data_IF_080366938893
#
_entry.id   IF_080366938893
#
_cell.length_a   1.000
_cell.length_b   1.000
_cell.length_c   1.000
_cell.angle_alpha   90.00
_cell.angle_beta   90.00
_cell.angle_gamma   90.00
#
_symmetry.space_group_name_H-M   'P 1'
#
loop_
_entity.id
_entity.type
_entity.pdbx_description
1 polymer ?
#
# COMPACT_ATOMS: atom_id res chain seq x y z
N UNK A 1 3.79 -4.92 -1.80
CA UNK A 1 4.46 -6.80 -1.99
C UNK A 1 3.51 -7.49 -1.53
N UNK A 2 4.45 -8.91 -1.97
CA UNK A 2 3.78 -9.99 -1.51
C UNK A 2 4.12 -10.29 0.01
N UNK A 3 4.42 -10.43 0.81
CA UNK A 3 4.75 -10.45 2.08
C UNK A 3 5.30 -9.27 2.89
N UNK A 4 5.25 -9.13 4.29
CA UNK A 4 5.74 -8.03 4.89
C UNK A 4 5.14 -6.78 5.38
N UNK A 5 3.36 -6.50 4.03
CA UNK A 5 3.07 -5.32 4.06
C UNK A 5 2.12 -4.90 5.32
N UNK A 6 1.76 -5.72 6.27
CA UNK A 6 1.18 -5.07 7.36
C UNK A 6 2.57 -5.20 8.89
N UNK A 7 3.43 -5.87 8.81
CA UNK A 7 4.59 -4.94 9.46
C UNK A 7 5.20 -4.03 9.27
N UNK A 8 5.19 -3.83 7.85
CA UNK A 8 5.50 -1.95 7.58
C UNK A 8 4.50 -1.05 7.49
N UNK A 9 3.26 -1.29 7.31
CA UNK A 9 2.21 -0.65 7.87
C UNK A 9 2.02 -0.34 9.10
N UNK A 10 1.96 -1.01 9.99
CA UNK A 10 2.05 -0.87 11.52
C UNK A 10 3.23 0.09 12.32
N UNK A 11 4.34 -0.36 11.76
CA UNK A 11 6.20 0.51 11.63
C UNK A 11 5.70 1.72 11.59
N UNK A 12 4.81 2.03 10.02
CA UNK A 12 4.92 3.54 9.05
C UNK A 12 4.44 4.06 10.38
N UNK A 13 2.71 3.38 10.55
CA UNK A 13 1.75 4.58 11.31
C UNK A 13 2.79 4.71 13.03
N UNK A 14 3.02 3.64 13.21
CA UNK A 14 3.47 4.33 14.55
C UNK A 14 4.92 5.14 14.55
N UNK A 15 5.33 4.96 13.92
CA UNK A 15 6.62 6.69 12.93
C UNK A 15 5.79 7.59 13.22
N UNK A 16 4.30 7.36 12.30
CA UNK A 16 3.91 9.12 11.80
C UNK A 16 3.19 9.37 13.10
N UNK A 17 2.83 8.42 13.96
CA UNK A 17 1.90 9.13 15.10
C UNK A 17 2.96 9.33 15.95
N UNK A 18 3.99 9.31 16.25
CA UNK A 18 5.40 10.12 17.08
C UNK A 18 5.32 11.22 16.87
N UNK A 19 5.06 11.73 15.41
CA UNK A 19 5.59 12.99 14.74
C UNK A 19 4.40 13.77 14.76
N UNK A 20 3.53 12.99 14.31
CA UNK A 20 1.98 14.26 14.27
C UNK A 20 0.76 14.21 14.96
N UNK A 21 1.49 13.38 16.82
CA UNK A 21 0.41 12.77 17.37
C UNK A 21 -1.05 12.31 16.91
N UNK A 22 -0.62 11.15 16.93
CA UNK A 22 -1.56 10.32 16.92
C UNK A 22 -2.64 10.23 15.42
N UNK A 23 -2.30 11.28 14.74
CA UNK A 23 -3.24 11.45 13.52
C UNK A 23 -2.77 10.56 12.23
N UNK A 24 -2.56 9.17 12.65
CA UNK A 24 -3.08 8.79 11.20
C UNK A 24 -3.57 7.22 11.63
N UNK A 25 -4.48 7.83 9.95
CA UNK A 25 -5.41 6.73 9.92
C UNK A 25 -4.45 5.32 9.74
N UNK A 26 -5.30 3.87 9.53
CA UNK A 26 -4.77 2.84 9.11
C UNK A 26 -5.67 2.10 8.60
N UNK A 27 -5.24 1.57 7.56
CA UNK A 27 -6.35 0.25 6.83
C UNK A 27 -5.08 -1.01 6.40
N UNK A 28 -5.39 -2.26 7.25
CA UNK A 28 -4.97 -3.25 6.69
C UNK A 28 -5.06 -4.59 7.16
N UNK A 29 -4.47 -5.57 6.87
CA UNK A 29 -5.39 -6.96 6.82
C UNK A 29 -5.98 -7.33 8.81
N UNK A 30 -5.36 -6.60 9.78
CA UNK A 30 -5.68 -6.69 10.69
C UNK A 30 -6.74 -5.96 11.45
N UNK A 31 -7.17 -4.76 11.77
CA UNK A 31 -7.26 -3.81 11.78
C UNK A 31 -7.60 -2.61 10.87
N UNK A 32 -8.76 -1.88 11.22
CA UNK A 32 -8.91 -0.59 10.31
C UNK A 32 -8.75 0.26 11.68
N UNK A 33 -8.31 1.84 11.52
CA UNK A 33 -8.14 2.33 12.16
C UNK A 33 -8.78 4.12 11.87
N UNK A 34 -9.26 4.37 11.73
CA UNK A 34 -10.21 5.91 11.01
C UNK A 34 -9.73 6.92 11.98
N UNK A 35 -9.53 6.96 13.66
CA UNK A 35 -9.66 7.92 14.78
C UNK A 35 -8.96 7.58 15.92
N UNK A 36 -9.17 8.72 16.44
CA UNK A 36 -8.68 8.04 18.10
C UNK A 36 -9.51 7.71 18.96
N UNK A 37 -11.20 7.56 18.52
CA UNK A 37 -12.22 7.04 19.23
C UNK A 37 -12.05 5.27 19.00
N UNK A 38 -12.49 4.61 20.40
CA UNK A 38 -12.50 3.26 20.33
C UNK A 38 -13.62 2.57 19.13
N UNK A 39 -14.17 3.51 19.01
CA UNK A 39 -15.29 3.33 17.61
C UNK A 39 -14.94 3.46 16.35
N UNK A 40 -13.53 4.17 16.67
CA UNK A 40 -13.16 4.57 15.29
C UNK A 40 -11.61 3.21 14.52
N UNK A 41 -11.30 2.45 15.57
CA UNK A 41 -10.61 0.72 15.68
C UNK A 41 -11.88 -0.06 15.70
N UNK A 42 -11.50 -0.68 14.33
CA UNK A 42 -12.72 -2.21 14.16
C UNK A 42 -11.66 -3.30 12.94
N UNK A 43 -12.18 -4.46 12.99
CA UNK A 43 -11.69 -5.68 12.41
C UNK A 43 -11.42 -5.29 11.15
N UNK A 44 -11.27 -5.50 10.59
CA UNK A 44 -10.66 -5.45 8.72
C UNK A 44 -11.86 -6.90 8.41
N UNK A 45 -12.52 -6.65 7.02
CA UNK A 45 -13.37 -7.54 6.43
C UNK A 45 -12.13 -7.95 5.46
N UNK A 46 -11.62 -7.44 4.58
CA UNK A 46 -10.52 -7.34 3.78
C UNK A 46 -9.09 -6.24 3.65
N UNK A 47 -8.06 -6.86 3.48
CA UNK A 47 -6.70 -6.16 3.20
C UNK A 47 -6.53 -4.85 2.81
N UNK A 48 -7.49 -4.50 1.77
CA UNK A 48 -8.33 -3.41 1.32
C UNK A 48 -9.81 -3.40 0.59
N UNK A 49 -10.14 -2.29 1.66
CA UNK A 49 -11.52 -2.53 1.67
C UNK A 49 -12.41 -2.50 -0.25
N UNK A 50 -13.45 -2.68 -0.12
CA UNK A 50 -14.19 -1.99 -1.23
C UNK A 50 -14.57 -0.53 -1.64
N UNK A 51 -14.47 -0.38 -3.61
CA UNK A 51 -14.57 1.06 -3.62
C UNK A 51 -14.80 2.30 -2.52
N UNK A 52 -16.04 1.94 -2.61
CA UNK A 52 -17.57 2.98 -1.87
C UNK A 52 -16.71 2.94 -0.28
N UNK A 53 -16.48 1.68 0.22
CA UNK A 53 -15.86 1.66 1.47
C UNK A 53 -14.72 2.01 1.89
N UNK A 54 -14.12 2.20 1.11
CA UNK A 54 -12.64 2.85 1.08
C UNK A 54 -12.55 4.44 1.17
N UNK A 55 -13.31 4.63 0.29
CA UNK A 55 -13.72 6.50 0.00
C UNK A 55 -14.48 6.71 1.43
N UNK A 56 -15.27 5.97 2.07
CA UNK A 56 -16.26 6.36 2.77
C UNK A 56 -15.42 6.68 4.13
N UNK A 57 -14.50 5.23 4.42
CA UNK A 57 -13.80 5.15 5.63
C UNK A 57 -12.61 6.38 5.61
N UNK A 58 -11.70 6.70 4.49
CA UNK A 58 -10.92 7.96 3.95
C UNK A 58 -12.23 9.06 4.45
N UNK A 59 -12.92 9.23 4.24
CA UNK A 59 -13.83 10.56 4.42
C UNK A 59 -13.94 10.78 5.81
N UNK A 60 -13.98 9.46 6.66
CA UNK A 60 -13.98 9.69 8.50
C UNK A 60 -13.05 10.09 8.59
N UNK A 61 -11.94 9.23 8.31
CA UNK A 61 -10.43 9.65 8.79
C UNK A 61 -10.05 10.85 8.85
N UNK A 62 -10.58 11.60 7.59
CA UNK A 62 -10.85 13.21 7.94
C UNK A 62 -11.28 14.18 8.48
N UNK A 63 -12.48 13.28 8.98
CA UNK A 63 -13.50 13.98 9.27
C UNK A 63 -12.99 13.64 11.29
N UNK A 64 -12.61 12.71 11.34
CA UNK A 64 -11.79 12.79 12.59
C UNK A 64 -10.53 13.57 13.30
N UNK A 65 -10.12 14.19 11.86
CA UNK A 65 -9.09 15.31 12.30
C UNK A 65 -7.60 14.23 12.09
N UNK A 66 -7.15 13.06 11.35
CA UNK A 66 -6.54 12.47 10.88
C UNK A 66 -6.29 12.95 9.58
N UNK A 67 -4.10 13.11 9.60
CA UNK A 67 -3.52 13.81 8.72
C UNK A 67 -2.60 13.28 8.30
N UNK A 68 -2.78 11.80 7.88
CA UNK A 68 -2.30 10.74 6.93
C UNK A 68 -2.88 9.30 7.29
N UNK A 69 -2.80 9.02 6.27
CA UNK A 69 -3.31 7.03 6.20
C UNK A 69 -2.16 6.27 5.85
N UNK A 70 -1.99 5.29 6.35
CA UNK A 70 -0.94 4.51 5.85
C UNK A 70 -1.96 3.16 5.26
N UNK A 71 -1.81 2.67 4.29
CA UNK A 71 -2.91 1.45 3.83
C UNK A 71 -2.32 0.42 3.04
N UNK A 72 -2.49 -0.79 3.60
CA UNK A 72 -1.90 -1.84 2.56
C UNK A 72 -2.60 -1.84 1.46
N UNK A 73 -2.33 -2.05 0.60
CA UNK A 73 -2.86 -2.01 -1.10
C UNK A 73 -2.55 -3.30 -1.88
N UNK A 74 -3.83 -4.38 -1.68
CA UNK A 74 -3.43 -6.23 -2.09
C UNK A 74 -3.54 -5.61 -3.49
N UNK A 75 -2.82 -6.99 -4.64
CA UNK A 75 -2.97 -7.13 -5.63
C UNK A 75 -4.60 -7.05 -6.29
N UNK A 76 -5.66 -7.69 -5.37
CA UNK A 76 -6.68 -7.49 -5.59
C UNK A 76 -7.25 -6.39 -6.06
N UNK A 77 -7.20 -5.65 -5.05
CA UNK A 77 -7.77 -3.94 -5.03
C UNK A 77 -7.23 -3.58 -6.65
N UNK A 78 -6.12 -3.91 -7.25
CA UNK A 78 -6.16 -3.42 -8.23
C UNK A 78 -6.92 -3.86 -9.53
N UNK A 79 -6.67 -5.58 -8.82
CA UNK A 79 -7.76 -6.29 -9.79
C UNK A 79 -9.49 -6.09 -10.29
N UNK A 80 -9.57 -5.71 -8.88
CA UNK A 80 -11.02 -5.29 -8.65
C UNK A 80 -11.27 -3.79 -8.62
N UNK A 81 -10.81 -2.98 -9.17
CA UNK A 81 -10.16 -1.49 -9.03
C UNK A 81 -11.23 -0.50 -8.09
N UNK A 82 -10.98 -1.44 -7.13
CA UNK A 82 -11.00 -0.97 -5.76
C UNK A 82 -10.41 0.40 -5.25
N UNK A 83 -9.47 0.67 -5.21
CA UNK A 83 -8.57 1.46 -5.29
C UNK A 83 -8.30 2.78 -6.62
N UNK A 84 -9.42 2.49 -7.40
CA UNK A 84 -9.45 3.86 -9.01
C UNK A 84 -9.30 4.86 -8.61
N UNK A 85 -8.73 5.75 -9.58
CA UNK A 85 -8.01 6.84 -8.94
C UNK A 85 -7.99 7.88 -7.86
N UNK A 86 -6.94 6.66 -6.97
CA UNK A 86 -6.29 7.15 -6.02
C UNK A 86 -4.55 7.35 -6.51
N UNK A 87 -4.46 8.66 -6.02
CA UNK A 87 -3.07 8.85 -5.85
C UNK A 87 -2.74 8.79 -4.88
N UNK A 88 -1.07 8.23 -4.22
CA UNK A 88 -0.52 8.07 -3.43
C UNK A 88 0.82 8.85 -3.40
N UNK A 89 0.79 9.52 -1.81
CA UNK A 89 1.98 9.99 -1.89
C UNK A 89 3.48 9.92 -1.93
N UNK A 90 3.40 8.38 -1.28
CA UNK A 90 4.72 7.42 -1.13
C UNK A 90 3.43 6.06 -1.60
N UNK A 91 4.19 5.27 -2.31
CA UNK A 91 4.45 3.67 -2.92
C UNK A 91 5.62 2.85 -2.42
N UNK A 92 5.56 2.12 -1.54
CA UNK A 92 6.31 0.75 -1.28
C UNK A 92 6.16 -0.67 -1.88
N UNK A 93 7.09 -0.81 -2.57
CA UNK A 93 7.24 -2.13 -2.77
C UNK A 93 8.36 -3.14 -2.10
N UNK A 94 7.99 -3.74 -1.62
CA UNK A 94 8.80 -4.77 -0.70
C UNK A 94 9.59 -5.62 -0.97
N UNK A 95 8.84 -6.43 -2.03
CA UNK A 95 9.02 -7.90 -2.58
C UNK A 95 8.31 -8.14 -3.22
N UNK A 96 8.39 -9.18 -4.24
CA UNK A 96 7.20 -10.24 -5.21
C UNK A 96 8.01 -11.76 -4.74
N UNK A 97 6.96 -12.19 -5.02
CA UNK A 97 7.29 -13.64 -5.80
C UNK A 97 5.55 -14.61 -5.68
N UNK A 98 5.77 -15.69 -6.41
CA UNK A 98 4.59 -16.33 -7.21
C UNK A 98 3.64 -16.36 -5.71
N UNK A 99 2.57 -15.88 -5.85
CA UNK A 99 1.09 -16.19 -4.56
C UNK A 99 -0.16 -15.60 -5.17
N UNK A 100 -0.82 -16.24 -4.96
CA UNK A 100 -2.20 -15.83 -5.12
C UNK A 100 -2.85 -15.89 -6.87
N UNK A 101 -2.25 -17.19 -7.57
CA UNK A 101 -2.64 -17.57 -8.45
C UNK A 101 -3.86 -18.62 -8.78
N UNK A 102 -4.68 -18.05 -9.46
CA UNK A 102 -5.84 -19.04 -9.33
C UNK A 102 -7.00 -18.79 -10.22
N UNK A 103 -7.96 -19.70 -10.06
CA UNK A 103 -9.21 -19.36 -11.07
C UNK A 103 -9.84 -18.24 -10.12
N UNK A 104 -9.81 -18.15 -9.02
CA UNK A 104 -10.66 -16.62 -8.32
C UNK A 104 -9.74 -15.43 -8.10
N UNK A 105 -8.23 -15.71 -8.57
CA UNK A 105 -7.39 -14.96 -7.78
C UNK A 105 -6.66 -14.18 -9.45
N UNK A 106 -4.99 -13.89 -9.75
CA UNK A 106 -4.49 -13.73 -10.58
C UNK A 106 -4.12 -15.58 -11.86
N UNK A 107 -4.69 -15.14 -13.14
CA UNK A 107 -4.77 -16.18 -13.90
C UNK A 107 -3.01 -16.56 -13.93
N UNK A 108 -1.69 -15.79 -13.72
CA UNK A 108 -0.47 -15.85 -13.93
C UNK A 108 0.08 -15.25 -13.44
N UNK A 109 1.05 -15.56 -13.12
CA UNK A 109 1.76 -14.40 -12.64
C UNK A 109 2.32 -13.35 -12.88
N UNK A 110 2.16 -12.83 -14.14
CA UNK A 110 2.51 -11.75 -14.82
C UNK A 110 1.22 -10.85 -14.83
N UNK A 111 0.06 -11.55 -14.41
CA UNK A 111 -1.10 -10.69 -14.35
C UNK A 111 -1.21 -10.38 -12.20
N UNK A 112 -0.59 -10.99 -11.82
CA UNK A 112 -0.29 -10.35 -10.46
C UNK A 112 0.69 -9.86 -9.91
N UNK A 113 2.18 -9.77 -10.98
CA UNK A 113 3.08 -8.54 -11.34
C UNK A 113 2.69 -7.25 -11.31
N UNK A 114 1.96 -7.30 -12.98
CA UNK A 114 0.94 -6.26 -12.95
C UNK A 114 0.42 -5.46 -12.00
N UNK A 115 -0.81 -6.05 -11.58
CA UNK A 115 -2.15 -5.16 -10.64
C UNK A 115 -0.90 -4.66 -9.27
N UNK A 116 0.26 -5.28 -9.24
CA UNK A 116 1.31 -5.01 -7.78
C UNK A 116 1.86 -3.73 -8.54
N UNK A 117 2.10 -3.35 -9.73
CA UNK A 117 3.15 -2.57 -10.82
C UNK A 117 2.86 -1.18 -10.19
N UNK A 118 1.22 -1.31 -10.51
CA UNK A 118 0.28 -0.42 -10.33
C UNK A 118 0.43 0.83 -8.85
N UNK A 119 0.51 0.07 -8.38
CA UNK A 119 0.88 0.65 -6.95
C UNK A 119 2.14 1.91 -6.95
N UNK A 120 3.13 1.61 -7.71
CA UNK A 120 4.41 2.92 -8.35
C UNK A 120 3.76 3.66 -9.26
N UNK A 121 2.74 3.22 -10.34
CA UNK A 121 2.30 3.88 -11.05
C UNK A 121 1.76 5.43 -10.58
N UNK A 122 0.60 4.57 -9.52
CA UNK A 122 -0.07 5.61 -9.15
C UNK A 122 0.55 6.49 -7.55
N UNK A 123 1.29 6.57 -7.39
CA UNK A 123 2.39 7.17 -6.53
C UNK A 123 3.06 8.23 -7.48
N UNK A 124 3.41 9.71 -6.23
CA UNK A 124 4.19 10.17 -6.21
C UNK A 124 5.80 10.09 -5.93
N UNK A 125 5.93 9.14 -4.79
CA UNK A 125 7.28 9.04 -4.84
C UNK A 125 7.45 7.59 -4.35
N UNK A 126 8.12 6.58 -4.77
CA UNK A 126 8.20 4.80 -5.00
C UNK A 126 9.43 5.10 -3.85
N UNK A 127 9.21 3.94 -2.70
CA UNK A 127 10.44 3.41 -2.20
C UNK A 127 10.28 1.83 -2.66
N UNK A 128 11.42 1.33 -3.04
CA UNK A 128 11.96 0.00 -3.63
C UNK A 128 12.83 -0.73 -3.22
N UNK A 129 12.58 -1.96 -2.25
CA UNK A 129 13.54 -2.38 -2.29
C UNK A 129 14.45 -3.00 -3.20
N UNK A 130 15.57 -2.58 -3.42
CA UNK A 130 16.57 -2.59 -4.51
C UNK A 130 16.97 -4.54 -4.61
N UNK A 131 16.54 -5.54 -3.52
CA UNK A 131 16.43 -6.77 -3.57
C UNK A 131 15.01 -7.47 -4.00
N UNK A 132 14.18 -6.76 -4.79
CA UNK A 132 13.28 -7.66 -5.23
C UNK A 132 13.48 -8.61 -6.51
N UNK A 133 12.87 -9.77 -5.96
CA UNK A 133 12.92 -10.33 -7.72
C UNK A 133 12.07 -9.37 -8.60
N UNK A 134 12.94 -9.34 -9.92
CA UNK A 134 12.05 -8.83 -10.86
C UNK A 134 12.35 -7.17 -11.01
N UNK A 135 13.33 -6.58 -10.20
CA UNK A 135 13.81 -5.11 -9.98
C UNK A 135 13.61 -4.66 -10.62
N UNK A 136 14.25 -4.60 -12.21
CA UNK A 136 14.00 -4.43 -13.27
C UNK A 136 12.51 -3.66 -13.81
N UNK A 137 11.94 -4.60 -13.74
CA UNK A 137 10.29 -4.41 -13.85
C UNK A 137 9.39 -3.35 -13.21
N UNK A 138 9.99 -3.56 -11.92
CA UNK A 138 9.38 -2.68 -10.62
C UNK A 138 10.11 -1.30 -10.28
N UNK A 139 11.27 -1.02 -11.10
CA UNK A 139 11.66 0.12 -11.87
C UNK A 139 11.13 0.61 -12.62
N UNK A 140 10.79 -0.21 -13.44
CA UNK A 140 10.80 0.51 -15.33
C UNK A 140 8.83 0.95 -14.89
N UNK A 141 8.37 0.18 -13.76
CA UNK A 141 6.89 0.78 -13.51
C UNK A 141 6.77 1.95 -12.58
N UNK A 142 7.88 2.37 -11.62
CA UNK A 142 7.70 3.28 -11.06
C UNK A 142 8.27 4.64 -11.97
N UNK A 143 9.50 4.66 -13.02
CA UNK A 143 9.66 5.52 -13.96
C UNK A 143 8.72 6.25 -14.87
N UNK A 144 7.88 5.24 -15.07
CA UNK A 144 6.50 5.53 -15.65
C UNK A 144 5.71 6.79 -15.33
N UNK A 145 5.94 6.85 -14.15
CA UNK A 145 4.63 8.10 -13.54
C UNK A 145 5.89 8.50 -12.42
N UNK A 146 7.09 8.45 -12.09
CA UNK A 146 7.61 9.04 -11.26
C UNK A 146 9.34 9.16 -11.59
N UNK A 147 9.41 11.29 -11.41
CA UNK A 147 10.83 11.08 -11.72
C UNK A 147 11.73 10.51 -10.58
N UNK A 148 12.94 9.47 -11.70
CA UNK A 148 13.69 9.06 -11.09
C UNK A 148 14.17 9.36 -10.12
N UNK A 149 14.67 10.91 -9.34
CA UNK A 149 14.72 11.57 -8.47
C UNK A 149 14.10 11.36 -7.13
N UNK A 150 12.92 10.80 -7.41
CA UNK A 150 11.48 10.61 -6.28
C UNK A 150 11.26 9.45 -6.30
N UNK A 151 12.51 8.61 -6.58
CA UNK A 151 13.02 7.19 -6.66
C UNK A 151 13.98 6.63 -5.64
N UNK A 152 13.54 6.42 -4.09
CA UNK A 152 14.28 5.61 -2.93
C UNK A 152 14.57 3.98 -3.26
N UNK A 153 15.79 3.81 -3.10
CA UNK A 153 16.07 2.41 -3.07
C UNK A 153 16.42 2.21 -1.64
N UNK A 154 16.09 0.80 -1.11
CA UNK A 154 17.02 0.40 0.00
C UNK A 154 16.96 -1.02 -0.08
N UNK A 155 18.15 -1.79 0.94
CA UNK A 155 18.81 -2.78 0.43
C UNK A 155 19.41 -3.10 1.96
N UNK A 156 19.55 -4.60 2.31
CA UNK A 156 20.95 -4.54 3.25
C UNK A 156 22.16 -4.02 3.23
N UNK A 157 22.57 -3.51 4.46
CA UNK A 157 24.28 -3.36 3.93
C UNK A 157 25.12 -4.23 3.10
N UNK A 158 25.83 -3.72 2.30
CA UNK A 158 26.78 -4.21 1.95
C UNK A 158 26.20 -4.99 0.19
N UNK A 159 24.97 -5.01 -0.02
CA UNK A 159 24.45 -5.24 -1.45
C UNK A 159 24.89 -4.61 -2.74
#
# INVERSE_FOLDING_TARGET
GTKGKTTSAYFLKGMLDQLNGGRTALLSSVDNILGPAPEDTFKSSLTTPESLDLFRDMRRAVDNGMTHMVMEVSSQAYKKNRVFGLTYDLGFFLNISPDHIGVNEHPNFEDYLHCKLQLLVNSRKCIINAETDRFADVYAAATTTTNPDSIYLFARDGF
#
